data_IF_969993271309
#
_entry.id   IF_969993271309
#
_cell.length_a   1.000
_cell.length_b   1.000
_cell.length_c   1.000
_cell.angle_alpha   90.00
_cell.angle_beta   90.00
_cell.angle_gamma   90.00
#
_symmetry.space_group_name_H-M   'P 1'
#
loop_
_entity.id
_entity.type
_entity.pdbx_description
1 polymer ?
#
# COMPACT_ATOMS: atom_id res chain seq x y z
N UNK A 1 -1.63 -12.03 23.16
CA UNK A 1 -2.04 -11.64 21.35
C UNK A 1 -2.57 -10.66 21.13
N UNK A 2 -4.17 -10.84 21.54
CA UNK A 2 -5.30 -9.74 21.30
C UNK A 2 -5.31 -8.46 22.07
N UNK A 3 -4.05 -8.59 23.24
CA UNK A 3 -4.38 -7.49 24.04
C UNK A 3 -3.95 -5.89 23.50
N UNK A 4 -2.50 -6.58 22.33
CA UNK A 4 -1.42 -5.79 21.80
C UNK A 4 -2.87 -4.70 20.30
N UNK A 5 -3.57 -5.08 20.04
CA UNK A 5 -3.88 -4.38 18.93
C UNK A 5 -5.74 -4.47 19.42
N UNK A 6 -6.54 -4.05 20.48
CA UNK A 6 -7.60 -4.01 20.91
C UNK A 6 -8.84 -2.73 20.07
N UNK A 7 -8.01 -2.23 19.32
CA UNK A 7 -8.12 -1.27 17.87
C UNK A 7 -8.12 -2.01 16.52
N UNK A 8 -7.84 -3.13 16.53
CA UNK A 8 -8.17 -4.00 15.20
C UNK A 8 -9.23 -4.44 15.03
N UNK A 9 -10.29 -3.85 15.01
CA UNK A 9 -11.75 -4.43 15.66
C UNK A 9 -12.58 -3.56 14.38
N UNK A 10 -13.93 -4.49 13.80
CA UNK A 10 -14.54 -3.85 12.47
C UNK A 10 -14.88 -2.54 13.47
N UNK A 11 -15.12 -2.21 14.65
CA UNK A 11 -15.63 -0.53 15.02
C UNK A 11 -15.09 0.38 14.12
N UNK A 12 -13.55 0.13 14.26
CA UNK A 12 -12.59 0.91 13.89
C UNK A 12 -12.44 1.08 12.09
N UNK A 13 -12.94 -0.25 11.83
CA UNK A 13 -12.40 0.03 10.34
C UNK A 13 -11.41 0.37 9.78
N UNK A 14 -10.04 0.25 10.60
CA UNK A 14 -9.32 1.15 10.04
C UNK A 14 -8.46 0.66 8.55
N UNK A 15 -7.65 1.18 7.93
CA UNK A 15 -7.21 1.17 6.65
C UNK A 15 -5.63 0.88 6.47
N UNK A 16 -4.95 0.14 5.79
CA UNK A 16 -3.49 -0.02 6.06
C UNK A 16 -3.14 0.22 4.77
N UNK A 17 -1.50 1.25 4.43
CA UNK A 17 -0.40 0.84 3.51
C UNK A 17 0.70 0.72 3.97
N UNK A 18 1.19 0.18 3.47
CA UNK A 18 2.60 -0.30 3.41
C UNK A 18 3.56 0.96 2.36
N UNK A 19 4.57 1.80 2.73
CA UNK A 19 5.20 2.42 1.82
C UNK A 19 6.30 2.19 2.28
N UNK A 20 7.64 2.98 1.43
CA UNK A 20 8.69 3.26 1.93
C UNK A 20 8.85 4.96 2.40
N UNK A 21 9.95 5.04 3.72
CA UNK A 21 10.14 5.78 4.54
C UNK A 21 10.34 7.30 3.24
N UNK A 22 10.82 7.11 2.69
CA UNK A 22 11.45 7.50 1.26
C UNK A 22 10.32 8.61 0.26
N UNK A 23 9.37 7.60 0.53
CA UNK A 23 7.83 8.39 -0.14
C UNK A 23 7.40 9.18 0.82
N UNK A 24 7.66 9.21 2.40
CA UNK A 24 6.64 9.94 2.92
C UNK A 24 6.75 11.68 2.59
N UNK A 25 8.24 12.61 2.49
CA UNK A 25 8.09 13.49 2.63
C UNK A 25 7.22 13.90 1.07
N UNK A 26 7.57 13.62 0.20
CA UNK A 26 6.49 13.30 -1.13
C UNK A 26 5.10 13.51 -1.22
N UNK A 27 4.15 12.21 -0.41
CA UNK A 27 3.15 11.89 0.28
C UNK A 27 2.76 12.85 0.82
N UNK A 28 3.34 13.14 2.31
CA UNK A 28 3.14 14.44 2.79
C UNK A 28 2.50 15.89 2.05
N UNK A 29 3.50 15.85 1.22
CA UNK A 29 3.45 17.54 0.26
C UNK A 29 2.35 17.91 -0.65
N UNK A 30 1.88 15.96 -1.56
CA UNK A 30 1.12 15.80 -3.00
C UNK A 30 0.09 14.84 -2.62
N UNK A 31 -0.18 14.32 -1.36
CA UNK A 31 -1.09 13.42 -0.91
C UNK A 31 -1.01 12.22 -1.29
N UNK A 32 -1.81 11.07 -1.27
CA UNK A 32 -1.79 9.92 -2.21
C UNK A 32 -2.32 9.75 -3.47
N UNK A 33 -1.78 9.25 -4.68
CA UNK A 33 -1.60 9.14 -6.20
C UNK A 33 -2.10 7.74 -6.09
N UNK A 34 -2.52 7.13 -7.40
CA UNK A 34 -2.59 6.19 -7.87
C UNK A 34 -1.66 5.53 -8.72
N UNK A 35 -1.55 4.49 -9.02
CA UNK A 35 -0.88 4.54 -10.08
C UNK A 35 -0.58 5.08 -12.01
N UNK A 36 -1.55 5.27 -12.00
CA UNK A 36 -1.97 6.07 -13.13
C UNK A 36 -2.00 7.68 -12.91
N UNK A 37 -2.05 7.96 -12.04
CA UNK A 37 -1.63 9.54 -11.78
C UNK A 37 -1.04 9.80 -13.05
N UNK A 38 -1.41 11.52 -13.09
CA UNK A 38 -0.15 12.21 -13.59
C UNK A 38 0.86 13.24 -12.85
N UNK A 39 0.45 13.16 -11.99
CA UNK A 39 1.24 13.34 -10.74
C UNK A 39 1.85 12.25 -9.81
N UNK A 40 3.17 12.37 -10.37
CA UNK A 40 4.55 11.35 -9.76
C UNK A 40 5.63 12.02 -8.99
N UNK A 41 6.03 11.13 -8.47
CA UNK A 41 7.91 10.93 -8.03
C UNK A 41 8.73 11.12 -8.50
N UNK A 42 9.65 11.32 -9.30
CA UNK A 42 10.51 11.26 -9.71
C UNK A 42 11.77 10.51 -8.80
N UNK A 43 11.59 10.54 -7.58
CA UNK A 43 12.38 9.37 -6.54
C UNK A 43 11.89 8.49 -5.81
N UNK A 44 10.44 7.82 -6.00
CA UNK A 44 9.85 6.51 -5.62
C UNK A 44 10.46 5.90 -5.80
N UNK A 45 10.31 4.92 -4.40
CA UNK A 45 11.09 4.12 -4.25
C UNK A 45 9.98 2.53 -3.77
N UNK A 46 10.03 1.61 -5.08
CA UNK A 46 8.71 0.93 -5.54
C UNK A 46 9.54 -0.24 -4.22
N UNK A 47 8.47 -0.67 -3.27
CA UNK A 47 8.41 -1.83 -2.64
C UNK A 47 7.48 -2.98 -3.02
N UNK A 48 6.92 -2.85 -3.97
CA UNK A 48 5.77 -4.06 -4.10
C UNK A 48 6.23 -5.13 -5.12
N UNK A 49 5.73 -5.84 -5.60
CA UNK A 49 6.36 -7.23 -6.59
C UNK A 49 5.73 -6.58 -8.21
N UNK A 50 6.92 -6.46 -8.62
CA UNK A 50 6.86 -5.84 -10.01
C UNK A 50 5.46 -6.47 -11.20
N UNK A 51 5.67 -7.95 -11.02
CA UNK A 51 4.58 -8.98 -11.76
C UNK A 51 3.58 -8.20 -11.27
N UNK A 52 3.51 -8.26 -10.25
CA UNK A 52 1.90 -7.88 -9.49
C UNK A 52 1.27 -6.15 -9.48
N UNK A 53 2.63 -5.63 -9.50
CA UNK A 53 2.12 -4.12 -10.31
C UNK A 53 1.70 -4.25 -12.03
N UNK A 54 2.13 -5.55 -12.62
CA UNK A 54 1.86 -5.17 -14.01
C UNK A 54 0.60 -5.72 -14.28
N UNK A 55 -0.08 -6.53 -13.39
CA UNK A 55 -0.99 -7.38 -13.54
C UNK A 55 -1.99 -6.42 -12.91
N UNK A 56 -2.16 -5.45 -12.24
CA UNK A 56 -2.73 -4.79 -12.08
C UNK A 56 -2.72 -3.49 -13.06
N UNK A 57 -2.22 -2.95 -13.70
CA UNK A 57 -2.15 -1.92 -14.31
C UNK A 57 -3.31 -2.26 -15.42
N UNK A 58 -3.38 -3.58 -16.15
CA UNK A 58 -4.31 -4.11 -16.81
C UNK A 58 -5.34 -4.71 -16.54
N UNK A 59 -5.73 -5.16 -14.62
CA UNK A 59 -6.89 -5.63 -14.60
C UNK A 59 -8.19 -4.78 -14.52
N UNK A 60 -9.21 -4.74 -15.33
CA UNK A 60 -9.81 -3.82 -15.33
C UNK A 60 -11.11 -3.96 -13.82
N UNK A 61 -11.41 -2.87 -13.64
CA UNK A 61 -12.75 -2.86 -12.39
C UNK A 61 -13.85 -3.16 -13.25
N UNK A 62 -15.11 -4.16 -12.72
CA UNK A 62 -16.14 -4.36 -13.57
C UNK A 62 -17.18 -3.11 -13.28
N UNK A 63 -16.93 -2.48 -12.75
CA UNK A 63 -18.13 -1.83 -11.87
C UNK A 63 -17.59 -0.56 -11.67
N UNK A 64 -18.82 0.51 -11.69
CA UNK A 64 -18.40 2.06 -11.57
C UNK A 64 -17.85 2.37 -10.61
N UNK A 65 -16.47 3.56 -10.80
CA UNK A 65 -16.38 4.08 -11.92
C UNK A 65 -15.58 3.38 -13.23
N UNK A 66 -15.07 2.30 -12.82
CA UNK A 66 -14.49 1.14 -13.97
C UNK A 66 -12.94 1.75 -14.18
N UNK A 67 -12.29 1.50 -15.01
CA UNK A 67 -11.11 1.65 -15.29
C UNK A 67 -10.36 0.67 -14.87
N UNK A 68 -8.84 0.40 -14.31
CA UNK A 68 -8.00 -0.72 -14.05
C UNK A 68 -7.85 -0.52 -12.32
N UNK A 69 -7.59 -1.64 -12.09
CA UNK A 69 -6.98 -1.69 -10.52
C UNK A 69 -5.34 -0.52 -10.58
N UNK A 70 -5.25 -0.32 -11.45
CA UNK A 70 -3.88 0.87 -10.59
C UNK A 70 -4.63 2.79 -11.08
N UNK A 71 -5.45 2.41 -11.47
CA UNK A 71 -6.18 3.96 -11.03
C UNK A 71 -6.39 3.84 -9.55
N UNK A 72 -6.81 3.14 -8.95
CA UNK A 72 -7.05 3.10 -7.37
C UNK A 72 -5.89 2.93 -6.90
N UNK A 73 -5.96 3.75 -5.33
CA UNK A 73 -4.66 3.82 -4.41
C UNK A 73 -5.27 2.26 -3.46
N UNK A 74 -4.03 1.09 -3.27
CA UNK A 74 -4.80 0.08 -2.00
C UNK A 74 -4.44 0.26 -0.80
N UNK A 75 -4.85 -0.52 -0.48
CA UNK A 75 -5.28 -0.13 1.08
C UNK A 75 -5.42 -2.03 1.53
N UNK A 76 -4.67 -2.09 2.77
CA UNK A 76 -5.06 -3.35 3.47
C UNK A 76 -6.28 -3.15 4.77
N UNK A 77 -7.08 -4.26 5.29
CA UNK A 77 -7.46 -4.30 6.62
C UNK A 77 -7.14 -4.81 7.63
N UNK A 78 -5.71 -4.87 7.52
CA UNK A 78 -4.72 -5.16 8.64
C UNK A 78 -3.33 -4.93 8.45
N UNK A 79 -2.21 -4.83 9.33
CA UNK A 79 -1.08 -4.24 9.79
C UNK A 79 -0.28 -5.32 8.72
N UNK A 80 -0.92 -6.41 9.22
CA UNK A 80 0.16 -7.48 8.75
C UNK A 80 -0.10 -8.30 7.33
N UNK A 81 0.45 -7.82 6.51
CA UNK A 81 0.28 -8.04 4.78
C UNK A 81 1.49 -9.06 4.33
N UNK A 82 0.79 -10.06 3.80
CA UNK A 82 2.04 -11.05 2.42
C UNK A 82 2.60 -10.48 1.56
N UNK A 83 2.72 -8.59 1.69
CA UNK A 83 3.40 -8.18 0.87
C UNK A 83 4.94 -7.63 2.03
N UNK A 84 3.97 -7.51 3.12
CA UNK A 84 5.06 -6.77 4.55
C UNK A 84 5.90 -8.05 4.23
N UNK A 85 5.52 -9.73 4.20
CA UNK A 85 6.06 -10.73 4.71
C UNK A 85 7.42 -10.59 3.59
N UNK A 86 6.60 -10.53 2.08
CA UNK A 86 7.64 -10.95 0.81
C UNK A 86 9.05 -10.00 1.28
N UNK A 87 8.66 -8.55 1.33
CA UNK A 87 9.25 -7.26 1.74
C UNK A 87 10.61 -7.76 2.55
N UNK A 88 9.96 -8.71 4.14
CA UNK A 88 11.39 -8.84 5.03
C UNK A 88 12.18 -9.91 4.80
N UNK A 89 11.40 -11.24 3.99
CA UNK A 89 12.01 -12.23 3.79
C UNK A 89 12.99 -12.01 2.33
N UNK A 90 12.30 -11.37 1.38
CA UNK A 90 12.82 -11.07 0.13
C UNK A 90 12.35 -12.33 -1.21
N UNK A 91 11.27 -13.36 -0.41
CA UNK A 91 10.97 -14.10 -1.20
C UNK A 91 9.95 -13.66 -2.74
N UNK A 92 9.93 -14.15 -3.76
CA UNK A 92 9.16 -13.91 -4.72
C UNK A 92 9.99 -12.83 -5.95
N UNK A 93 11.44 -12.25 -5.63
CA UNK A 93 12.19 -11.62 -6.43
C UNK A 93 12.06 -10.04 -5.55
N UNK A 94 11.39 -10.19 -4.95
CA UNK A 94 10.66 -8.49 -4.35
C UNK A 94 12.50 -7.81 -3.22
N UNK A 95 12.93 -6.89 -3.36
CA UNK A 95 13.67 -6.08 -2.77
C UNK A 95 13.66 -6.22 -1.69
N UNK A 96 14.45 -7.07 -0.42
CA UNK A 96 14.46 -6.74 0.98
C UNK A 96 14.94 -5.52 1.24
N UNK A 97 13.88 -5.35 2.51
CA UNK A 97 13.97 -3.90 3.07
C UNK A 97 14.39 -4.19 4.53
N UNK A 98 15.03 -3.09 5.37
CA UNK A 98 14.93 -3.26 6.90
C UNK A 98 13.39 -2.89 7.23
N UNK A 99 12.63 -3.51 8.34
CA UNK A 99 11.65 -2.63 8.49
C UNK A 99 11.70 -1.59 8.51
N UNK A 100 12.53 -0.94 9.39
CA UNK A 100 12.96 0.79 9.84
C UNK A 100 12.56 1.19 8.74
N UNK A 101 12.99 0.85 7.29
CA UNK A 101 12.62 1.88 5.46
C UNK A 101 11.12 1.18 5.41
N UNK A 102 10.22 0.74 6.08
CA UNK A 102 8.52 0.54 5.95
C UNK A 102 7.71 1.08 6.85
N UNK A 103 7.00 2.21 6.56
CA UNK A 103 5.91 2.51 7.12
C UNK A 103 4.54 1.84 6.89
N UNK A 104 4.01 1.87 7.95
CA UNK A 104 2.12 1.33 7.65
C UNK A 104 1.40 2.40 8.03
N UNK A 105 1.02 3.25 7.39
CA UNK A 105 0.10 4.58 7.60
C UNK A 105 -1.55 4.29 7.63
N UNK A 106 -2.02 4.27 8.83
CA UNK A 106 -3.32 3.92 9.25
C UNK A 106 -4.46 5.27 9.13
N UNK A 107 -5.42 4.94 8.40
CA UNK A 107 -6.98 5.87 8.50
C UNK A 107 -8.38 4.95 8.90
N UNK A 108 -9.11 5.68 9.52
CA UNK A 108 -10.45 4.97 9.97
C UNK A 108 -11.01 4.80 8.43
N UNK A 109 -11.63 4.01 7.67
CA UNK A 109 -12.52 4.04 6.58
C UNK A 109 -13.91 4.30 6.22
N UNK A 110 -14.40 4.54 8.12
CA UNK A 110 -15.84 5.77 8.18
C UNK A 110 -15.29 6.81 9.05
N UNK A 111 -15.74 7.93 8.79
CA UNK A 111 -15.75 8.65 9.48
C UNK A 111 -17.67 8.75 10.19
#
# INVERSE_FOLDING_TARGET
>A
MAEHYSKLNPKNALIWRITHRGNLPWILDNGLHCGNAAVQSSSWVSIGNPELIDKRSSHPVPRPPGGFLNDYVPFYFTPFSPMLHNIHTGWGGIPRRPNSTVLLNTNPLVR
#
